data_IF_669606941474
#
_entry.id   IF_669606941474
#
_cell.length_a   1.000
_cell.length_b   1.000
_cell.length_c   1.000
_cell.angle_alpha   90.00
_cell.angle_beta   90.00
_cell.angle_gamma   90.00
#
_symmetry.space_group_name_H-M   'P 1'
#
loop_
_entity.id
_entity.type
_entity.pdbx_description
1 polymer ?
#
# COMPACT_ATOMS: atom_id res chain seq x y z
N UNK A 1 8.65 22.44 13.45
CA UNK A 1 7.82 22.58 12.26
C UNK A 1 6.59 21.67 12.48
N UNK A 2 5.25 21.76 12.64
CA UNK A 2 4.35 20.81 12.68
C UNK A 2 4.46 20.92 10.61
N UNK A 3 4.56 19.71 10.01
CA UNK A 3 3.70 19.70 8.92
C UNK A 3 2.69 19.21 8.61
N UNK A 4 1.69 19.76 8.27
CA UNK A 4 0.10 19.55 7.95
C UNK A 4 -0.40 19.06 6.58
N UNK A 5 -1.08 17.90 6.55
CA UNK A 5 -1.55 17.77 5.27
C UNK A 5 -2.16 18.03 4.87
N UNK A 6 -2.37 18.41 3.08
CA UNK A 6 -3.29 19.20 2.25
C UNK A 6 -4.37 17.95 2.31
N UNK A 7 -5.80 18.83 1.98
CA UNK A 7 -6.61 17.83 1.29
C UNK A 7 -5.99 17.10 0.19
N UNK A 8 -5.34 17.75 -1.09
CA UNK A 8 -4.91 16.89 -2.13
C UNK A 8 -3.80 15.42 -1.62
N UNK A 9 -2.94 15.91 -0.49
CA UNK A 9 -2.35 14.82 0.05
C UNK A 9 -3.10 13.53 0.20
N UNK A 10 -4.17 14.35 1.08
CA UNK A 10 -5.30 13.06 1.43
C UNK A 10 -6.15 11.76 0.34
N UNK A 11 -5.95 12.83 -0.25
CA UNK A 11 -6.75 12.57 -1.98
C UNK A 11 -5.30 12.04 -2.61
N UNK A 12 -4.60 11.62 -3.14
CA UNK A 12 -3.21 11.14 -3.43
C UNK A 12 -3.11 10.00 -2.53
N UNK A 13 -3.52 9.74 -1.02
CA UNK A 13 -3.26 8.17 -0.39
C UNK A 13 -4.26 7.56 -0.78
N UNK A 14 -5.72 8.04 -0.39
CA UNK A 14 -7.02 7.14 -0.48
C UNK A 14 -6.98 6.65 -2.08
N UNK A 15 -6.40 7.62 -3.06
CA UNK A 15 -6.13 6.68 -4.71
C UNK A 15 -4.90 5.70 -4.47
N UNK A 16 -3.74 5.72 -4.07
CA UNK A 16 -2.77 4.87 -3.95
C UNK A 16 -3.28 3.61 -3.40
N UNK A 17 -4.62 3.81 -2.48
CA UNK A 17 -4.52 2.79 -1.06
C UNK A 17 -5.88 1.77 -2.23
N UNK A 18 -6.81 2.39 -2.93
CA UNK A 18 -7.75 1.81 -3.76
C UNK A 18 -6.70 1.05 -5.24
N UNK A 19 -5.48 1.74 -5.63
CA UNK A 19 -5.04 1.04 -6.66
C UNK A 19 -4.38 -0.18 -6.06
N UNK A 20 -3.79 -0.55 -5.16
CA UNK A 20 -3.41 -1.21 -4.65
C UNK A 20 -4.27 -2.33 -4.29
N UNK A 21 -5.76 -2.10 -3.43
CA UNK A 21 -6.77 -2.79 -3.42
C UNK A 21 -7.42 -3.75 -4.83
N UNK A 22 -7.37 -2.83 -5.69
CA UNK A 22 -7.41 -3.73 -6.89
C UNK A 22 -6.62 -4.30 -7.47
N UNK A 23 -5.29 -4.37 -7.76
CA UNK A 23 -4.16 -4.76 -7.79
C UNK A 23 -4.38 -6.03 -7.15
N UNK A 24 -4.43 -6.43 -5.59
CA UNK A 24 -4.14 -7.62 -4.95
C UNK A 24 -5.74 -8.19 -4.97
N UNK A 25 -6.86 -7.61 -5.82
CA UNK A 25 -7.92 -8.45 -5.66
C UNK A 25 -8.40 -9.52 -7.28
N UNK A 26 -6.85 -8.90 -8.09
CA UNK A 26 -6.08 -9.97 -9.11
C UNK A 26 -5.71 -11.15 -9.13
N UNK A 27 -5.46 -11.21 -7.39
CA UNK A 27 -4.37 -12.13 -6.88
C UNK A 27 -2.62 -12.67 -7.24
N UNK A 28 -2.60 -11.06 -8.16
CA UNK A 28 -1.50 -11.14 -8.51
C UNK A 28 -0.75 -10.97 -7.25
N UNK A 29 0.80 -10.87 -6.70
CA UNK A 29 1.83 -10.62 -5.77
C UNK A 29 1.64 -8.97 -5.75
N UNK A 30 2.40 -8.37 -4.54
CA UNK A 30 2.82 -7.09 -5.07
C UNK A 30 3.93 -6.76 -4.00
N UNK A 31 5.00 -6.22 -4.80
CA UNK A 31 6.11 -5.92 -3.81
C UNK A 31 6.08 -4.10 -4.03
N UNK A 32 7.12 -3.66 -3.08
CA UNK A 32 7.65 -2.15 -2.35
C UNK A 32 7.65 -1.71 -3.92
N UNK A 33 8.47 -1.90 -4.32
CA UNK A 33 8.98 -1.55 -5.79
C UNK A 33 8.32 -1.38 -7.09
N UNK A 34 7.63 -2.80 -6.95
CA UNK A 34 6.59 -2.80 -7.94
C UNK A 34 5.30 -1.83 -7.38
N UNK A 35 4.53 -1.70 -6.54
CA UNK A 35 4.00 -0.81 -6.04
C UNK A 35 4.37 0.68 -6.54
N UNK A 36 5.77 1.22 -6.26
CA UNK A 36 6.02 2.61 -6.53
C UNK A 36 5.98 2.59 -7.93
N UNK A 37 6.70 1.48 -8.66
CA UNK A 37 6.66 1.31 -10.09
C UNK A 37 5.27 2.23 -10.74
N UNK A 38 3.96 1.29 -10.64
CA UNK A 38 2.79 1.47 -10.85
C UNK A 38 1.66 2.37 -10.29
N UNK A 39 2.11 2.51 -8.73
CA UNK A 39 1.03 3.50 -8.25
C UNK A 39 1.66 4.73 -7.61
N UNK A 40 3.24 5.16 -7.54
CA UNK A 40 3.10 6.33 -6.98
C UNK A 40 3.79 5.75 -5.17
N UNK A 41 3.66 4.52 -4.79
CA UNK A 41 3.39 3.84 -3.62
C UNK A 41 4.69 3.67 -2.77
N UNK A 42 4.93 4.68 -2.00
CA UNK A 42 6.72 4.80 -1.48
C UNK A 42 6.07 3.91 -0.13
N UNK A 43 5.35 3.82 0.43
CA UNK A 43 5.48 2.89 1.52
C UNK A 43 3.90 2.14 1.21
N UNK A 44 3.97 1.22 0.97
CA UNK A 44 3.84 0.22 0.58
C UNK A 44 2.70 -0.88 1.76
N UNK A 45 3.48 -0.60 2.46
CA UNK A 45 3.67 -1.97 4.17
C UNK A 45 2.47 -0.57 4.82
N UNK A 46 2.26 0.92 4.54
CA UNK A 46 1.48 1.22 5.59
C UNK A 46 0.04 1.54 4.92
N UNK A 47 -0.24 1.32 3.53
CA UNK A 47 -1.29 0.96 2.77
C UNK A 47 -1.59 -0.55 2.92
N UNK A 48 -0.85 -1.29 2.82
CA UNK A 48 -1.24 -2.91 3.60
C UNK A 48 -1.77 -2.48 4.56
N UNK A 49 -1.01 -2.03 5.90
CA UNK A 49 -2.17 -1.66 7.45
C UNK A 49 -3.11 -1.32 7.28
N UNK A 50 -3.21 -0.21 6.44
CA UNK A 50 -4.95 0.78 6.61
C UNK A 50 -5.84 -0.03 6.16
N UNK A 51 -5.46 -0.84 4.58
CA UNK A 51 -6.73 -1.86 4.24
C UNK A 51 -6.99 -2.94 5.00
N UNK A 52 -5.71 -3.94 5.66
CA UNK A 52 -6.20 -4.45 7.10
C UNK A 52 -7.24 -4.21 7.64
N UNK A 53 -7.01 -2.92 8.30
CA UNK A 53 -7.67 -2.56 9.20
C UNK A 53 -9.19 -2.29 8.80
N UNK A 54 -9.26 -2.00 7.39
CA UNK A 54 -10.43 -1.68 6.56
C UNK A 54 -11.33 -2.65 6.32
N UNK A 55 -10.70 -4.23 7.23
CA UNK A 55 -11.41 -5.64 6.82
C UNK A 55 -11.32 -6.58 5.75
N UNK A 56 -10.18 -6.07 4.68
CA UNK A 56 -9.80 -6.79 3.69
C UNK A 56 -9.11 -7.47 4.63
N UNK A 57 -8.87 -9.06 4.31
CA UNK A 57 -8.13 -10.21 4.70
C UNK A 57 -6.88 -10.14 3.58
N UNK A 58 -5.72 -9.84 3.94
CA UNK A 58 -4.80 -9.49 2.93
C UNK A 58 -3.45 -10.71 3.20
N UNK A 59 -2.82 -11.34 2.69
CA UNK A 59 -1.77 -12.24 3.21
C UNK A 59 -0.48 -11.37 2.61
N UNK A 60 0.47 -11.82 3.55
CA UNK A 60 1.88 -11.33 3.51
C UNK A 60 2.78 -12.42 3.32
N UNK A 61 3.92 -12.76 2.35
CA UNK A 61 4.50 -13.71 2.44
C UNK A 61 5.97 -12.84 3.03
N UNK A 62 6.65 -13.84 4.17
CA UNK A 62 7.79 -13.13 4.24
C UNK A 62 8.66 -14.11 4.06
N UNK A 63 10.26 -13.85 3.40
CA UNK A 63 10.96 -15.16 3.34
C UNK A 63 11.69 -15.50 4.72
N UNK A 64 11.89 -17.12 5.27
CA UNK A 64 12.75 -16.74 5.81
C UNK A 64 13.48 -16.52 6.88
N UNK A 65 13.92 -16.03 6.26
CA UNK A 65 15.48 -15.38 6.22
C UNK A 65 15.17 -13.59 7.00
N UNK A 66 13.71 -13.15 6.75
CA UNK A 66 13.07 -12.05 7.54
C UNK A 66 13.47 -10.71 6.41
N UNK A 67 14.42 -10.62 5.35
CA UNK A 67 15.06 -9.66 4.50
C UNK A 67 13.96 -9.92 3.18
N UNK A 68 13.43 -8.53 3.21
CA UNK A 68 12.46 -8.28 1.82
C UNK A 68 12.48 -7.22 1.49
#
# INVERSE_FOLDING_TARGET
>A
MTFQRTGEDVKRQLRQKDKVLEHLRTGQPLTQDTARELFGCMRLASRISELKKAGPVILSLRHETGVA
#
